data_IF_280105503943
#
_entry.id   IF_280105503943
#
_cell.length_a   1.000
_cell.length_b   1.000
_cell.length_c   1.000
_cell.angle_alpha   90.00
_cell.angle_beta   90.00
_cell.angle_gamma   90.00
#
_symmetry.space_group_name_H-M   'P 1'
#
loop_
_entity.id
_entity.type
_entity.pdbx_description
1 polymer ?
#
# COMPACT_ATOMS: atom_id res chain seq x y z
N UNK A 1 39.53 77.76 -13.01
CA UNK A 1 39.12 77.91 -12.30
C UNK A 1 38.25 77.60 -11.02
N UNK A 2 38.36 76.18 -10.35
CA UNK A 2 38.80 76.20 -9.11
C UNK A 2 38.27 76.76 -8.12
N UNK A 3 38.21 75.98 -7.05
CA UNK A 3 37.80 76.38 -5.38
C UNK A 3 36.35 76.10 -4.63
N UNK A 4 36.52 74.77 -4.12
CA UNK A 4 36.40 73.74 -3.61
C UNK A 4 36.83 74.53 -1.92
N UNK A 5 36.08 73.75 -0.76
CA UNK A 5 35.90 73.73 0.50
C UNK A 5 34.82 72.83 0.68
N UNK A 6 35.21 71.28 0.99
CA UNK A 6 35.86 70.80 2.47
C UNK A 6 35.06 71.49 3.68
N UNK A 7 34.64 70.41 4.22
CA UNK A 7 34.98 70.08 5.55
C UNK A 7 33.51 69.03 6.27
N UNK A 8 34.14 68.26 6.71
CA UNK A 8 33.67 67.18 7.82
C UNK A 8 33.02 67.75 8.93
N UNK A 9 31.83 67.23 9.45
CA UNK A 9 31.74 66.88 11.10
C UNK A 9 31.20 65.59 11.53
N UNK A 10 31.96 65.04 12.33
CA UNK A 10 31.88 63.86 13.18
C UNK A 10 31.09 63.72 14.32
N UNK A 11 30.09 62.61 14.22
CA UNK A 11 28.88 62.10 15.57
C UNK A 11 28.60 60.67 15.44
N UNK A 12 29.48 60.44 16.77
CA UNK A 12 29.36 59.25 17.42
C UNK A 12 28.15 58.86 18.30
N UNK A 13 27.58 57.93 17.53
CA UNK A 13 26.49 56.89 18.37
C UNK A 13 26.72 55.71 18.16
N UNK A 14 27.79 54.56 18.21
CA UNK A 14 27.03 53.95 20.15
C UNK A 14 26.49 53.24 19.97
N UNK A 15 26.55 51.90 19.49
CA UNK A 15 25.82 50.84 19.87
C UNK A 15 24.93 50.96 21.15
N UNK A 16 23.71 49.86 20.94
CA UNK A 16 22.78 49.78 22.05
C UNK A 16 21.12 49.41 21.26
N UNK A 17 20.91 48.24 21.22
CA UNK A 17 19.22 47.58 21.41
C UNK A 17 19.32 46.61 20.86
N UNK A 18 19.58 45.20 21.78
CA UNK A 18 19.30 44.38 21.79
C UNK A 18 17.59 43.91 20.81
N UNK A 19 17.96 43.21 19.66
CA UNK A 19 16.94 42.37 19.17
C UNK A 19 16.54 41.60 19.80
N UNK A 20 15.50 41.54 20.82
CA UNK A 20 15.26 40.33 21.54
C UNK A 20 14.72 39.51 20.42
N UNK A 21 15.35 38.29 20.10
CA UNK A 21 14.84 37.07 19.47
C UNK A 21 13.30 36.62 20.22
N UNK A 22 12.58 36.48 19.72
CA UNK A 22 11.28 35.78 19.70
C UNK A 22 11.57 34.65 20.68
N UNK A 23 11.19 34.05 21.90
CA UNK A 23 11.52 32.91 22.63
C UNK A 23 10.55 31.91 22.09
N UNK A 24 11.34 30.90 21.78
CA UNK A 24 10.65 29.62 21.45
C UNK A 24 9.07 29.22 22.25
N UNK A 25 8.15 29.33 21.58
CA UNK A 25 7.15 28.93 21.72
C UNK A 25 6.95 27.21 22.41
N UNK A 26 6.93 27.73 23.88
CA UNK A 26 6.98 25.47 24.68
C UNK A 26 6.47 24.91 23.83
N UNK A 27 7.32 23.86 23.13
CA UNK A 27 6.56 22.62 22.47
C UNK A 27 5.82 21.71 23.62
N UNK A 28 4.73 21.83 23.59
CA UNK A 28 3.79 20.83 24.83
C UNK A 28 4.17 19.66 24.44
N UNK A 29 5.41 18.69 25.02
CA UNK A 29 5.51 17.35 24.82
C UNK A 29 4.71 16.87 25.61
N UNK A 30 3.52 16.62 25.10
CA UNK A 30 2.16 15.58 25.45
C UNK A 30 2.83 14.37 24.72
N UNK A 31 3.79 13.36 25.30
CA UNK A 31 3.80 12.52 25.09
C UNK A 31 1.99 11.82 24.46
N UNK A 32 1.34 11.65 23.06
CA UNK A 32 0.36 10.50 22.93
C UNK A 32 0.06 9.58 24.20
N UNK A 33 -0.62 9.49 25.60
CA UNK A 33 -0.72 8.23 26.42
C UNK A 33 -0.75 7.51 25.67
N UNK A 34 0.22 6.31 25.76
CA UNK A 34 -0.48 5.16 24.81
C UNK A 34 -1.40 4.31 25.78
N UNK A 35 -2.43 4.61 25.01
CA UNK A 35 -4.00 3.95 25.31
C UNK A 35 -3.36 2.55 25.40
N UNK A 36 -2.97 1.67 26.35
CA UNK A 36 -3.03 -0.02 25.78
C UNK A 36 -3.91 -0.26 24.78
N UNK A 37 -2.57 -0.91 23.66
CA UNK A 37 -2.84 -1.56 22.38
C UNK A 37 -3.98 -2.49 22.58
N UNK A 38 -5.35 -2.41 23.12
CA UNK A 38 -6.46 -3.34 22.68
C UNK A 38 -6.29 -3.83 21.39
N UNK A 39 -5.95 -4.78 20.98
CA UNK A 39 -5.29 -5.27 19.68
C UNK A 39 -7.19 -6.16 19.69
N UNK A 40 -8.10 -5.61 19.35
CA UNK A 40 -9.21 -6.04 18.53
C UNK A 40 -8.81 -6.68 17.32
N UNK A 41 -8.17 -7.76 16.87
CA UNK A 41 -7.99 -8.18 15.64
C UNK A 41 -9.31 -8.48 15.28
N UNK A 42 -9.82 -7.68 14.29
CA UNK A 42 -10.99 -7.44 13.42
C UNK A 42 -10.47 -8.64 12.07
N UNK A 43 -11.15 -9.66 12.54
CA UNK A 43 -11.17 -10.76 11.93
C UNK A 43 -12.28 -11.35 10.92
N UNK A 44 -12.31 -11.34 9.74
CA UNK A 44 -13.32 -11.47 9.08
C UNK A 44 -12.97 -12.24 8.27
N UNK A 45 -14.14 -13.37 8.08
CA UNK A 45 -14.32 -14.23 7.22
C UNK A 45 -12.28 -15.53 7.49
N UNK A 46 -12.12 -15.54 8.60
CA UNK A 46 -10.86 -16.27 9.25
C UNK A 46 -8.80 -15.26 8.48
N UNK A 47 -9.61 -14.01 7.75
CA UNK A 47 -8.82 -13.50 7.70
C UNK A 47 -8.60 -12.38 8.51
N UNK A 48 -6.73 -11.93 9.10
CA UNK A 48 -6.67 -10.70 9.79
C UNK A 48 -6.68 -9.33 9.01
N UNK A 49 -7.41 -8.07 9.06
CA UNK A 49 -7.90 -7.01 9.07
C UNK A 49 -6.75 -5.78 9.59
N UNK A 50 -5.75 -5.43 8.92
CA UNK A 50 -4.45 -4.44 9.53
C UNK A 50 -5.32 -3.36 10.07
N UNK A 51 -5.20 -3.32 11.36
CA UNK A 51 -6.05 -2.17 12.22
C UNK A 51 -5.72 -0.80 11.75
N UNK A 52 -4.16 -0.51 11.52
CA UNK A 52 -3.79 0.85 11.18
C UNK A 52 -4.16 1.97 10.06
N UNK A 53 -5.19 1.49 9.23
CA UNK A 53 -5.63 1.66 7.99
C UNK A 53 -6.91 2.28 7.74
N UNK A 54 -7.55 2.80 6.83
CA UNK A 54 -8.71 3.29 6.53
C UNK A 54 -9.78 1.78 6.21
N UNK A 55 -11.11 1.62 6.09
CA UNK A 55 -11.42 0.73 5.61
C UNK A 55 -11.39 0.49 4.67
N UNK A 56 -12.02 0.99 3.85
CA UNK A 56 -11.31 0.76 2.47
C UNK A 56 -10.46 0.02 1.73
N UNK A 57 -9.34 0.34 2.45
CA UNK A 57 -7.83 -0.05 1.93
C UNK A 57 -7.56 -1.39 3.21
N UNK A 58 -8.25 -1.42 3.79
CA UNK A 58 -7.93 -2.42 4.96
C UNK A 58 -8.96 -3.79 4.23
N UNK A 59 -10.05 -3.40 3.78
CA UNK A 59 -10.71 -4.88 3.09
C UNK A 59 -10.19 -5.31 2.32
N UNK A 60 -9.54 -4.53 0.96
CA UNK A 60 -8.65 -5.15 0.02
C UNK A 60 -7.80 -6.06 0.28
N UNK A 61 -7.12 -6.08 1.58
CA UNK A 61 -6.46 -7.31 2.45
C UNK A 61 -6.86 -8.56 2.15
N UNK A 62 -8.24 -9.10 1.78
CA UNK A 62 -9.30 -9.84 1.70
C UNK A 62 -9.26 -10.42 0.55
N UNK A 63 -8.74 -11.93 -0.30
CA UNK A 63 -8.40 -11.76 -1.90
C UNK A 63 -9.80 -11.72 -2.34
N UNK A 64 -10.08 -11.51 -3.21
CA UNK A 64 -11.18 -11.32 -4.05
C UNK A 64 -11.90 -9.65 -4.21
N UNK A 65 -11.81 -9.21 -3.03
CA UNK A 65 -12.29 -7.50 -2.47
C UNK A 65 -11.10 -6.77 -3.05
N UNK A 66 -11.68 -5.96 -4.40
CA UNK A 66 -10.68 -4.90 -4.90
C UNK A 66 -11.29 -3.66 -4.32
N UNK A 67 -10.74 -2.72 -5.04
CA UNK A 67 -11.08 -1.07 -4.66
C UNK A 67 -12.31 -0.91 -4.91
N UNK A 68 -13.16 -1.25 -6.10
CA UNK A 68 -14.53 -1.07 -6.61
C UNK A 68 -15.99 -1.96 -5.43
N UNK A 69 -15.18 -3.15 -5.35
CA UNK A 69 -15.90 -3.52 -3.81
C UNK A 69 -15.94 -3.20 -3.09
N UNK A 70 -15.02 -3.21 -2.77
CA UNK A 70 -14.71 -1.93 -0.73
C UNK A 70 -15.22 -0.91 -1.12
N UNK A 71 -15.44 0.04 -2.33
CA UNK A 71 -16.50 1.04 -2.25
C UNK A 71 -17.98 0.50 -2.19
N UNK A 72 -18.27 -0.11 -2.89
CA UNK A 72 -19.55 -0.64 -3.23
C UNK A 72 -20.09 -0.87 -1.24
N UNK A 73 -19.41 -1.94 -0.83
CA UNK A 73 -19.71 -2.47 0.88
C UNK A 73 -19.72 -1.12 1.86
N UNK A 74 -18.70 -0.15 1.22
CA UNK A 74 -19.24 1.32 2.34
C UNK A 74 -19.95 1.64 2.04
N UNK A 75 -21.08 1.65 0.69
CA UNK A 75 -21.89 2.38 0.10
C UNK A 75 -23.05 1.54 0.75
N UNK A 76 -23.08 0.31 0.76
CA UNK A 76 -24.49 -0.28 1.12
C UNK A 76 -24.50 -0.20 2.56
N UNK A 77 -23.36 -0.35 2.93
CA UNK A 77 -23.09 -0.37 4.79
C UNK A 77 -23.44 0.93 5.31
N UNK A 78 -23.24 1.91 4.99
CA UNK A 78 -23.40 3.22 4.92
C UNK A 78 -22.20 3.50 6.32
N UNK A 79 -21.37 2.84 6.52
CA UNK A 79 -20.36 2.99 7.36
C UNK A 79 -19.31 3.92 7.03
N UNK A 80 -19.16 5.01 7.60
CA UNK A 80 -17.99 6.06 7.11
C UNK A 80 -16.33 5.82 7.32
N UNK A 81 -16.05 6.07 6.27
CA UNK A 81 -14.32 5.90 6.21
C UNK A 81 -13.52 6.87 7.13
N UNK A 82 -13.56 5.45 8.25
CA UNK A 82 -13.04 5.85 9.56
C UNK A 82 -11.65 5.22 9.89
N UNK A 83 -10.81 4.96 10.85
CA UNK A 83 -9.87 4.14 10.79
C UNK A 83 -10.25 2.71 10.99
N UNK A 84 -9.80 0.83 10.55
CA UNK A 84 -10.18 0.39 11.45
C UNK A 84 -10.37 0.20 12.80
N UNK A 85 -9.44 1.25 13.63
CA UNK A 85 -9.27 0.65 15.40
C UNK A 85 -10.74 1.50 15.70
N UNK A 86 -11.42 2.54 14.60
CA UNK A 86 -12.44 3.44 15.56
C UNK A 86 -13.99 3.02 15.22
N UNK A 87 -13.57 1.39 14.99
CA UNK A 87 -15.27 1.11 14.86
C UNK A 87 -15.65 0.49 15.57
N UNK A 88 -17.28 0.44 15.50
CA UNK A 88 -18.31 0.04 16.65
C UNK A 88 -18.01 -1.14 16.07
N UNK A 89 -18.85 -2.04 16.90
CA UNK A 89 -19.32 -3.70 16.86
C UNK A 89 -20.18 -4.13 16.22
N UNK A 90 -21.39 -3.30 15.44
CA UNK A 90 -22.42 -3.39 15.52
C UNK A 90 -22.33 -2.82 13.81
N UNK A 91 -20.84 -2.00 13.00
CA UNK A 91 -20.43 -1.97 12.03
C UNK A 91 -19.25 -2.75 11.40
N UNK A 92 -18.95 -3.72 12.48
CA UNK A 92 -17.99 -4.94 11.90
C UNK A 92 -19.35 -6.02 11.68
N UNK A 93 -20.37 -6.19 12.51
CA UNK A 93 -21.44 -7.37 11.63
C UNK A 93 -21.79 -6.69 10.83
N UNK A 94 -22.31 -5.78 10.23
CA UNK A 94 -22.76 -5.33 9.08
C UNK A 94 -21.85 -5.59 7.74
N UNK A 95 -20.37 -5.36 8.16
CA UNK A 95 -19.03 -5.66 7.13
C UNK A 95 -19.17 -6.98 7.04
N UNK A 96 -19.33 -7.70 7.92
CA UNK A 96 -19.26 -9.06 7.47
C UNK A 96 -20.52 -9.76 7.07
N UNK A 97 -21.74 -9.55 7.45
CA UNK A 97 -23.12 -10.16 6.72
C UNK A 97 -22.63 -9.31 4.87
N UNK A 98 -22.56 -8.64 4.87
CA UNK A 98 -22.25 -8.02 3.15
C UNK A 98 -20.74 -8.54 2.23
N UNK A 99 -19.47 -8.56 3.50
CA UNK A 99 -18.68 -9.36 2.73
C UNK A 99 -18.98 -11.06 2.15
N UNK A 100 -20.02 -11.10 3.10
CA UNK A 100 -20.03 -13.48 2.86
C UNK A 100 -20.98 -13.61 1.86
N UNK A 101 -21.69 -12.11 1.13
CA UNK A 101 -22.49 -12.32 0.19
C UNK A 101 -20.82 -12.55 -1.37
N UNK A 102 -20.03 -12.23 -0.89
CA UNK A 102 -18.70 -11.95 -2.11
C UNK A 102 -18.36 -13.55 -2.02
N UNK A 103 -17.73 -13.64 -3.62
CA UNK A 103 -17.48 -15.05 -3.40
C UNK A 103 -15.84 -14.79 -2.18
N UNK A 104 -15.26 -15.81 -1.65
CA UNK A 104 -13.86 -15.71 -0.79
C UNK A 104 -12.90 -16.14 -1.39
N UNK A 105 -12.14 -16.18 -0.42
CA UNK A 105 -10.44 -15.90 -0.83
C UNK A 105 -10.12 -18.02 -1.00
N UNK A 106 -10.84 -19.04 -0.58
CA UNK A 106 -11.02 -20.34 -0.68
C UNK A 106 -11.80 -20.62 -2.04
N UNK A 107 -13.00 -20.04 -2.11
CA UNK A 107 -13.61 -20.47 -3.34
C UNK A 107 -13.21 -19.72 -4.62
N UNK A 108 -12.67 -18.72 -5.12
CA UNK A 108 -11.90 -17.47 -6.06
C UNK A 108 -10.71 -18.70 -6.47
N UNK A 109 -9.99 -19.09 -5.63
CA UNK A 109 -8.57 -19.79 -5.67
C UNK A 109 -9.11 -21.09 -5.98
N UNK A 110 -9.87 -21.93 -5.53
CA UNK A 110 -10.82 -23.19 -6.04
C UNK A 110 -10.81 -22.98 -7.49
N UNK A 111 -12.37 -22.40 -7.58
CA UNK A 111 -12.58 -21.93 -9.26
C UNK A 111 -11.54 -21.42 -9.88
N UNK A 112 -10.21 -20.68 -9.99
CA UNK A 112 -9.37 -20.60 -10.67
C UNK A 112 -8.68 -21.64 -10.72
N UNK A 113 -8.01 -22.50 -10.02
CA UNK A 113 -7.38 -23.69 -9.82
C UNK A 113 -8.47 -24.89 -10.95
N UNK A 114 -9.42 -24.83 -10.62
CA UNK A 114 -10.17 -26.22 -11.67
C UNK A 114 -10.59 -25.32 -13.04
N UNK A 115 -10.83 -24.13 -12.84
CA UNK A 115 -10.88 -23.48 -14.29
C UNK A 115 -9.37 -23.90 -15.55
N UNK A 116 -8.19 -23.95 -14.33
CA UNK A 116 -6.42 -23.95 -14.92
C UNK A 116 -7.19 -25.72 -15.55
N UNK A 117 -7.02 -25.93 -14.28
CA UNK A 117 -7.08 -27.98 -14.78
C UNK A 117 -7.90 -28.14 -15.71
N UNK A 118 -9.17 -27.68 -16.12
CA UNK A 118 -9.88 -28.06 -17.09
C UNK A 118 -9.77 -27.75 -18.14
N UNK A 119 -8.59 -26.56 -18.42
CA UNK A 119 -7.82 -25.87 -19.57
C UNK A 119 -7.00 -26.90 -20.01
N UNK A 120 -6.20 -27.21 -19.08
CA UNK A 120 -5.21 -28.79 -19.52
C UNK A 120 -5.79 -29.99 -19.67
N UNK A 121 -6.82 -30.28 -19.09
CA UNK A 121 -6.90 -31.58 -19.07
C UNK A 121 -8.17 -31.70 -20.65
N UNK A 122 -8.37 -30.51 -21.29
CA UNK A 122 -9.04 -30.22 -22.79
C UNK A 122 -7.92 -30.56 -23.56
N UNK A 123 -6.34 -30.27 -23.11
CA UNK A 123 -5.52 -30.31 -23.88
C UNK A 123 -5.56 -29.19 -25.14
N UNK A 124 -6.46 -27.56 -24.55
CA UNK A 124 -6.46 -26.84 -25.91
C UNK A 124 -5.07 -25.78 -25.73
N UNK A 125 -4.37 -25.09 -26.79
CA UNK A 125 -3.50 -24.32 -26.68
C UNK A 125 -2.97 -23.35 -25.30
N UNK A 126 -4.41 -22.81 -25.12
CA UNK A 126 -4.14 -22.36 -23.69
C UNK A 126 -3.71 -23.15 -22.44
N UNK A 127 -4.43 -24.24 -22.58
CA UNK A 127 -3.69 -25.26 -21.13
C UNK A 127 -2.24 -25.99 -21.69
N UNK A 128 -1.85 -26.68 -22.85
CA UNK A 128 -0.63 -26.51 -23.35
C UNK A 128 0.32 -25.37 -22.85
N UNK A 129 -0.06 -24.21 -22.80
CA UNK A 129 1.16 -23.12 -22.34
C UNK A 129 0.93 -23.06 -20.69
N UNK A 130 -0.53 -23.07 -20.36
CA UNK A 130 -0.13 -23.16 -18.68
C UNK A 130 0.89 -24.19 -18.51
N UNK A 131 0.60 -25.48 -18.97
CA UNK A 131 1.55 -26.37 -18.31
C UNK A 131 2.75 -26.71 -18.66
N UNK A 132 3.32 -25.74 -19.64
CA UNK A 132 5.02 -25.24 -20.16
C UNK A 132 5.10 -24.27 -19.14
N UNK A 133 4.66 -23.79 -18.78
CA UNK A 133 4.74 -21.60 -17.95
C UNK A 133 5.08 -20.81 -18.79
N UNK A 134 4.19 -20.68 -19.96
CA UNK A 134 4.69 -19.64 -21.03
C UNK A 134 3.12 -18.94 -20.85
N UNK A 135 3.38 -17.53 -21.07
CA UNK A 135 2.22 -16.59 -21.58
C UNK A 135 1.13 -17.11 -22.45
N UNK A 136 0.04 -16.73 -21.74
CA UNK A 136 -1.20 -17.55 -22.22
C UNK A 136 -1.94 -16.53 -23.62
N UNK A 137 -1.43 -15.28 -23.14
CA UNK A 137 -2.01 -14.09 -24.02
C UNK A 137 -1.76 -13.48 -25.45
N UNK A 138 -1.34 -14.65 -26.12
CA UNK A 138 -0.19 -14.13 -27.51
C UNK A 138 1.12 -13.56 -27.31
N UNK A 139 1.30 -13.28 -25.76
CA UNK A 139 2.66 -12.41 -25.83
C UNK A 139 3.71 -13.37 -26.40
N UNK A 140 4.65 -12.63 -26.82
CA UNK A 140 6.01 -12.80 -27.07
C UNK A 140 6.90 -13.80 -26.52
N UNK A 141 7.87 -15.12 -26.64
CA UNK A 141 8.30 -15.51 -25.28
C UNK A 141 9.69 -15.59 -25.56
N UNK A 142 10.45 -14.77 -26.48
CA UNK A 142 11.85 -14.63 -26.74
C UNK A 142 12.16 -13.60 -25.98
N UNK A 143 11.96 -12.46 -25.70
CA UNK A 143 12.36 -11.41 -24.84
C UNK A 143 11.73 -11.54 -24.10
N UNK A 144 10.57 -10.71 -23.24
CA UNK A 144 9.61 -10.66 -22.03
C UNK A 144 9.05 -11.48 -21.76
N UNK A 145 9.24 -12.80 -20.98
CA UNK A 145 8.47 -13.98 -20.59
C UNK A 145 9.00 -14.02 -19.19
N UNK A 146 9.49 -13.25 -18.31
CA UNK A 146 10.05 -13.61 -17.19
C UNK A 146 9.58 -13.76 -16.39
N UNK A 147 8.62 -12.92 -15.92
CA UNK A 147 7.42 -13.26 -14.89
C UNK A 147 7.01 -14.46 -14.77
N UNK A 148 6.49 -14.87 -16.11
CA UNK A 148 5.45 -16.14 -16.03
C UNK A 148 6.74 -17.23 -16.08
N UNK A 149 8.06 -17.66 -17.10
CA UNK A 149 9.01 -18.46 -16.81
C UNK A 149 9.83 -18.57 -15.59
N UNK A 150 9.97 -17.77 -14.80
CA UNK A 150 11.06 -17.75 -13.54
C UNK A 150 11.61 -17.61 -13.48
N UNK A 151 13.24 -17.52 -12.88
CA UNK A 151 13.88 -17.48 -12.55
C UNK A 151 14.77 -18.22 -13.85
N UNK A 152 16.24 -17.47 -14.50
CA UNK A 152 16.87 -18.24 -15.48
C UNK A 152 17.26 -19.42 -15.07
N UNK A 153 16.94 -20.98 -15.01
CA UNK A 153 17.57 -21.98 -14.75
C UNK A 153 18.83 -21.96 -15.48
N UNK A 154 19.91 -21.69 -14.99
CA UNK A 154 21.22 -22.02 -15.22
C UNK A 154 21.59 -23.21 -15.55
N UNK A 155 21.81 -24.01 -16.75
CA UNK A 155 22.00 -25.17 -17.10
C UNK A 155 23.32 -25.69 -16.17
N UNK A 156 23.10 -26.68 -15.01
CA UNK A 156 24.89 -26.93 -14.81
C UNK A 156 25.50 -27.62 -15.37
N UNK A 157 26.31 -27.04 -16.21
CA UNK A 157 27.20 -27.19 -16.78
C UNK A 157 28.15 -26.49 -17.62
N UNK A 158 27.92 -25.17 -17.76
CA UNK A 158 28.90 -23.72 -18.35
C UNK A 158 29.94 -23.75 -17.17
N UNK A 159 31.17 -24.47 -17.44
CA UNK A 159 32.70 -24.16 -17.05
C UNK A 159 32.54 -23.18 -17.17
N UNK A 160 32.80 -22.01 -15.90
CA UNK A 160 33.49 -20.73 -15.71
C UNK A 160 34.80 -20.56 -17.10
N UNK A 161 34.94 -20.01 -17.95
CA UNK A 161 35.72 -19.63 -18.25
C UNK A 161 37.50 -19.26 -17.23
N UNK A 162 38.08 -19.97 -17.12
CA UNK A 162 39.37 -19.35 -16.42
C UNK A 162 39.99 -17.87 -17.76
N UNK A 163 40.03 -16.96 -16.35
CA UNK A 163 40.56 -15.36 -17.31
C UNK A 163 41.78 -15.43 -17.00
#
# INVERSE_FOLDING_TARGET
>A
MHLSTLQQLNGSRAFTASRVMPMARPVQSGAPRRVPLLVQNLRVNNVEIPNGKRIEISLQYIYGIGSTTAKAILRDTGVENKKAFELNEEDINKLREEVSKYTTESDLRRQVSQNIKRLKDIQCYRGKRHIMGLPVRGQRTKTNARTRKGKAKTVAGKKKAVK
#
